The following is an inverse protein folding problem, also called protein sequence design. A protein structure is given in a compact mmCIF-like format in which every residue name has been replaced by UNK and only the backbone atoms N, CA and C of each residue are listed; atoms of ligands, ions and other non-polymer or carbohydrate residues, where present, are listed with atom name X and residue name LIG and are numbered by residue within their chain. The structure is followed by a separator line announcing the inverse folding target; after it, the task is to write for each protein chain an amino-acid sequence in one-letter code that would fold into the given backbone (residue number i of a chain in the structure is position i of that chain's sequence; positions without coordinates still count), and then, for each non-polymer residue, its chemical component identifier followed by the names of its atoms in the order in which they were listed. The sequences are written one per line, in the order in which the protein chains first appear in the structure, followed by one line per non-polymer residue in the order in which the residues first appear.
data_IF_587683455697
#
_entry.id   IF_587683455697
#
_cell.length_a   1.000
_cell.length_b   1.000
_cell.length_c   1.000
_cell.angle_alpha   90.00
_cell.angle_beta   90.00
_cell.angle_gamma   90.00
#
_symmetry.space_group_name_H-M   'P 1'
#
loop_
_entity.id
_entity.type
_entity.pdbx_description
1 polymer ?
#
# COMPACT_ATOMS: atom_id res chain seq x y z
N UNK A 1 -2.17 8.10 25.82
CA UNK A 1 -1.32 7.42 26.40
C UNK A 1 -0.76 8.36 25.70
N UNK A 2 0.54 8.96 26.15
CA UNK A 2 2.15 9.65 25.49
C UNK A 2 2.62 8.69 24.47
N UNK A 3 3.19 9.52 23.58
CA UNK A 3 4.16 8.58 22.74
C UNK A 3 5.29 7.87 23.19
N UNK A 4 5.87 8.58 24.24
CA UNK A 4 6.91 8.00 25.17
C UNK A 4 6.61 6.84 25.76
N UNK A 5 5.57 6.79 26.65
CA UNK A 5 4.74 5.62 26.97
C UNK A 5 4.37 4.37 26.07
N UNK A 6 3.97 4.59 24.56
CA UNK A 6 3.41 3.91 23.74
C UNK A 6 5.32 2.80 23.16
N UNK A 7 5.90 3.84 23.09
CA UNK A 7 7.50 3.07 22.54
C UNK A 7 7.99 2.23 23.42
N UNK A 8 8.18 2.48 24.96
CA UNK A 8 8.50 1.52 25.87
C UNK A 8 7.83 0.55 25.91
N UNK A 9 6.02 0.72 26.05
CA UNK A 9 5.41 -0.66 25.80
C UNK A 9 5.56 -1.26 24.42
N UNK A 10 5.53 -0.78 23.68
CA UNK A 10 6.24 -2.09 22.62
C UNK A 10 7.48 -2.79 22.50
N UNK A 11 8.60 -2.26 23.27
CA UNK A 11 9.47 -2.81 23.42
C UNK A 11 9.73 -3.79 24.34
N UNK A 12 8.86 -3.36 25.75
CA UNK A 12 8.47 -4.61 26.71
C UNK A 12 7.37 -5.86 26.18
N UNK A 13 6.39 -5.61 25.09
CA UNK A 13 5.83 -6.47 24.88
C UNK A 13 6.53 -7.03 23.49
N UNK A 14 7.51 -6.77 23.06
CA UNK A 14 8.35 -7.29 21.93
C UNK A 14 9.17 -8.61 22.62
N UNK A 15 10.21 -7.83 23.99
CA UNK A 15 10.37 -8.89 24.96
C UNK A 15 9.92 -9.53 25.52
N UNK A 16 8.60 -9.35 25.76
CA UNK A 16 7.88 -10.81 26.19
C UNK A 16 6.99 -11.68 26.02
N UNK A 17 7.17 -11.32 24.35
CA UNK A 17 6.64 -12.48 23.38
C UNK A 17 7.32 -13.23 22.89
N UNK A 18 8.68 -12.05 22.88
CA UNK A 18 9.60 -13.20 21.73
C UNK A 18 9.36 -13.03 20.42
N UNK A 19 8.49 -11.55 19.93
CA UNK A 19 7.75 -11.21 18.49
C UNK A 19 7.03 -11.26 18.35
N UNK A 20 6.31 -10.97 17.30
CA UNK A 20 4.48 -11.00 16.93
C UNK A 20 3.63 -11.90 16.37
N UNK A 21 4.85 -13.12 16.08
CA UNK A 21 4.39 -14.67 15.29
C UNK A 21 4.67 -15.75 16.21
N UNK A 22 3.74 -16.75 15.52
CA UNK A 22 4.09 -17.82 15.85
C UNK A 22 3.71 -18.74 15.09
N UNK A 23 4.33 -20.30 14.99
CA UNK A 23 4.02 -21.30 14.00
C UNK A 23 3.03 -22.13 14.47
N UNK A 24 2.14 -22.94 14.39
CA UNK A 24 1.25 -23.08 14.52
C UNK A 24 0.68 -24.66 13.53
N UNK A 25 1.02 -26.21 14.11
CA UNK A 25 0.38 -27.21 13.46
C UNK A 25 -1.24 -27.03 13.02
N UNK A 26 -1.92 -26.94 11.63
CA UNK A 26 -3.11 -27.15 11.42
C UNK A 26 -3.73 -28.67 12.04
N UNK A 27 -3.13 -29.69 12.13
CA UNK A 27 -3.25 -30.97 12.00
C UNK A 27 -3.00 -31.41 13.33
N UNK A 28 -3.61 -32.52 14.09
CA UNK A 28 -3.69 -33.15 15.04
C UNK A 28 -1.84 -33.99 14.95
N UNK A 29 -0.87 -33.70 16.17
CA UNK A 29 0.07 -34.62 15.65
C UNK A 29 0.74 -35.42 17.83
N UNK A 30 -1.10 -36.19 17.69
CA UNK A 30 -0.98 -36.66 19.42
C UNK A 30 -0.91 -38.27 19.33
N UNK A 31 -0.28 -39.13 18.29
CA UNK A 31 -0.69 -40.29 18.29
C UNK A 31 -0.03 -40.85 17.21
N UNK A 32 0.61 -42.40 17.18
CA UNK A 32 1.19 -42.73 16.06
C UNK A 32 0.68 -42.74 14.62
N UNK A 33 -0.71 -42.87 14.93
CA UNK A 33 -1.80 -43.06 13.46
C UNK A 33 -1.74 -41.13 12.87
N UNK A 34 -2.10 -40.46 13.91
CA UNK A 34 -1.63 -38.96 13.37
C UNK A 34 -0.06 -38.34 12.52
N UNK A 35 1.00 -39.24 13.41
CA UNK A 35 2.55 -39.34 13.13
C UNK A 35 2.24 -39.89 11.41
N UNK A 36 2.16 -41.11 11.43
CA UNK A 36 1.99 -41.84 10.15
C UNK A 36 1.09 -41.46 8.78
N UNK A 37 0.31 -40.59 9.39
CA UNK A 37 -0.79 -39.52 8.62
C UNK A 37 0.17 -38.09 7.87
N UNK A 38 0.47 -37.39 9.09
CA UNK A 38 0.87 -35.90 9.04
C UNK A 38 2.29 -36.14 8.61
N UNK A 39 3.08 -37.09 8.63
CA UNK A 39 4.32 -37.55 7.90
C UNK A 39 4.72 -38.42 7.31
N UNK A 40 5.74 -39.52 7.83
CA UNK A 40 5.81 -40.93 6.96
C UNK A 40 5.27 -42.04 8.01
N UNK A 41 4.26 -42.77 6.62
CA UNK A 41 4.79 -42.76 5.43
C UNK A 41 3.44 -41.75 4.39
N UNK A 42 2.38 -41.85 5.37
CA UNK A 42 1.57 -40.32 4.21
C UNK A 42 1.72 -38.86 3.70
N UNK A 43 2.63 -38.84 3.51
CA UNK A 43 3.32 -37.53 3.20
C UNK A 43 3.75 -37.52 2.01
N UNK A 44 4.45 -39.15 1.77
CA UNK A 44 4.47 -39.55 0.44
C UNK A 44 3.64 -39.52 -0.92
N UNK A 45 2.65 -39.72 -0.36
CA UNK A 45 1.02 -39.72 -1.10
C UNK A 45 0.76 -38.07 -1.47
N UNK A 46 0.79 -37.36 -0.56
CA UNK A 46 0.59 -35.90 -1.01
C UNK A 46 1.50 -35.60 -1.71
N UNK A 47 2.89 -36.03 -1.77
CA UNK A 47 3.87 -35.44 -2.67
C UNK A 47 3.96 -35.90 -4.37
N UNK A 48 3.60 -37.04 -3.98
CA UNK A 48 3.39 -37.74 -5.50
C UNK A 48 2.35 -37.22 -6.54
N UNK A 49 1.15 -36.95 -5.94
CA UNK A 49 0.01 -36.06 -6.22
C UNK A 49 0.75 -35.12 -6.54
N UNK A 50 1.09 -33.81 -6.29
CA UNK A 50 1.83 -32.48 -6.42
C UNK A 50 2.94 -33.01 -7.25
N UNK A 51 3.58 -33.65 -7.58
CA UNK A 51 4.58 -33.92 -8.59
C UNK A 51 3.86 -34.55 -9.67
N UNK A 52 2.72 -35.64 -9.95
CA UNK A 52 2.07 -35.57 -10.87
C UNK A 52 1.49 -34.40 -11.52
N UNK A 53 0.72 -33.44 -10.76
CA UNK A 53 0.01 -32.10 -11.25
C UNK A 53 0.30 -30.85 -9.94
N UNK A 54 1.44 -30.21 -10.12
CA UNK A 54 2.04 -28.75 -9.81
C UNK A 54 1.26 -28.18 -9.24
N UNK A 55 -0.62 -27.67 -9.99
CA UNK A 55 -1.27 -26.96 -9.70
C UNK A 55 -1.85 -27.55 -8.17
N UNK A 56 -1.97 -28.57 -7.75
CA UNK A 56 -2.78 -28.97 -6.62
C UNK A 56 -1.79 -28.76 -4.91
N UNK A 57 -0.43 -28.26 -5.59
CA UNK A 57 0.23 -27.89 -4.50
C UNK A 57 -0.56 -26.32 -3.89
N UNK A 58 -1.56 -25.58 -4.35
CA UNK A 58 -2.34 -24.95 -3.56
C UNK A 58 -3.49 -25.53 -3.27
N UNK A 59 -4.10 -26.54 -3.51
CA UNK A 59 -5.23 -27.61 -2.22
C UNK A 59 -4.28 -28.28 -1.35
N UNK A 60 -3.26 -28.96 -1.60
CA UNK A 60 -2.23 -29.36 -0.73
C UNK A 60 -1.42 -29.01 0.28
N UNK A 61 -1.04 -27.98 -0.08
CA UNK A 61 0.07 -26.90 0.70
C UNK A 61 -0.44 -26.00 1.50
N UNK A 62 -0.20 -25.20 2.47
CA UNK A 62 0.10 -23.68 2.42
C UNK A 62 0.17 -22.85 1.43
N UNK A 63 0.62 -23.63 0.71
CA UNK A 63 0.99 -22.34 -0.34
C UNK A 63 -0.26 -21.20 -0.73
N UNK A 64 -1.77 -21.79 -0.99
CA UNK A 64 -3.04 -20.96 -1.46
C UNK A 64 -3.11 -20.01 -0.61
N UNK A 65 -2.43 -20.10 1.06
CA UNK A 65 -2.43 -19.11 2.07
C UNK A 65 -1.97 -18.31 2.17
N UNK A 66 -0.59 -18.70 1.54
CA UNK A 66 0.40 -17.72 2.29
C UNK A 66 1.15 -16.34 1.28
N UNK A 67 1.55 -15.64 2.33
CA UNK A 67 2.18 -14.93 1.52
C UNK A 67 3.63 -14.40 1.72
N UNK A 68 4.83 -14.00 1.48
CA UNK A 68 5.94 -13.38 1.56
C UNK A 68 5.62 -12.15 1.75
N UNK A 69 6.13 -11.29 3.32
CA UNK A 69 6.48 -10.03 3.32
C UNK A 69 8.00 -9.69 3.22
N UNK A 70 8.67 -9.35 2.32
CA UNK A 70 9.60 -9.08 1.76
C UNK A 70 10.73 -7.64 2.12
N UNK A 71 11.53 -7.29 2.63
CA UNK A 71 12.25 -6.58 2.54
C UNK A 71 13.98 -6.51 2.60
N UNK A 72 14.28 -5.54 2.52
CA UNK A 72 15.83 -5.16 2.32
C UNK A 72 16.46 -4.47 3.58
N UNK A 73 15.57 -3.72 4.35
CA UNK A 73 15.32 -2.90 5.39
C UNK A 73 15.76 -1.19 4.63
N UNK A 74 16.01 -1.31 3.72
CA UNK A 74 16.55 -0.05 2.87
C UNK A 74 15.66 1.32 2.60
N UNK A 75 14.17 1.16 3.25
CA UNK A 75 13.58 2.25 3.06
C UNK A 75 12.67 2.43 4.02
N UNK A 76 12.74 1.93 5.75
CA UNK A 76 11.95 1.98 6.83
C UNK A 76 10.91 3.19 6.99
N UNK A 77 9.83 3.18 7.18
CA UNK A 77 9.19 4.68 6.97
C UNK A 77 9.95 4.73 8.44
N UNK A 78 9.78 6.17 8.15
CA UNK A 78 10.48 7.05 9.52
C UNK A 78 12.15 6.94 9.91
N UNK A 79 12.72 5.93 9.41
CA UNK A 79 13.95 5.59 10.03
C UNK A 79 14.92 5.22 8.58
N UNK A 80 14.44 4.80 7.48
CA UNK A 80 15.22 5.16 6.25
C UNK A 80 16.22 3.97 6.33
N UNK A 81 17.27 3.92 5.73
CA UNK A 81 18.04 2.68 5.45
C UNK A 81 18.67 2.02 7.28
N UNK A 82 17.92 1.02 7.56
CA UNK A 82 18.71 0.86 9.10
C UNK A 82 18.75 -0.69 9.04
N UNK A 83 19.00 -1.34 7.74
CA UNK A 83 18.87 -2.57 7.42
C UNK A 83 17.81 -3.65 8.03
N UNK A 84 18.13 -5.51 7.48
CA UNK A 84 17.64 -6.06 7.50
C UNK A 84 17.06 -6.34 9.03
N UNK A 85 17.84 -6.81 10.09
CA UNK A 85 17.11 -7.05 11.52
C UNK A 85 16.44 -6.05 11.99
N UNK A 86 16.91 -4.43 11.39
CA UNK A 86 16.21 -3.90 12.36
C UNK A 86 14.73 -3.65 11.58
N UNK A 87 14.78 -3.89 10.46
CA UNK A 87 13.37 -3.97 9.37
C UNK A 87 12.52 -5.03 10.12
N UNK A 88 13.01 -6.48 10.58
CA UNK A 88 11.92 -7.04 10.90
C UNK A 88 10.77 -6.96 12.35
N UNK A 89 11.00 -6.19 12.79
CA UNK A 89 10.25 -5.91 13.54
C UNK A 89 8.24 -5.33 12.85
N UNK A 90 8.91 -4.79 12.06
CA UNK A 90 8.08 -3.86 11.06
C UNK A 90 7.55 -4.84 10.15
N UNK A 91 7.88 -6.15 9.78
CA UNK A 91 7.51 -6.95 8.63
C UNK A 91 6.59 -8.13 9.44
N UNK A 92 7.19 -8.77 11.03
CA UNK A 92 6.42 -9.09 11.79
C UNK A 92 5.31 -8.35 12.06
N UNK A 93 5.01 -7.00 12.32
CA UNK A 93 3.62 -6.45 11.99
C UNK A 93 2.98 -6.41 10.73
N UNK A 94 3.62 -6.25 9.64
CA UNK A 94 3.21 -6.25 8.24
C UNK A 94 2.06 -8.04 8.29
N UNK A 95 2.96 -8.77 8.71
CA UNK A 95 2.19 -10.24 9.21
C UNK A 95 1.31 -10.66 10.09
N UNK A 96 1.43 -10.17 11.06
CA UNK A 96 0.39 -10.04 12.20
C UNK A 96 -1.06 -9.05 11.53
N UNK A 97 -0.84 -8.15 10.66
CA UNK A 97 -1.65 -7.50 10.39
C UNK A 97 -2.60 -8.37 9.01
N UNK A 98 -2.02 -9.07 8.60
CA UNK A 98 -2.23 -9.86 7.03
C UNK A 98 -3.34 -10.92 7.76
N UNK A 99 -2.50 -11.44 8.90
CA UNK A 99 -3.74 -12.40 9.73
C UNK A 99 -4.64 -11.83 10.00
N UNK A 100 -5.30 -11.16 11.09
CA UNK A 100 -6.00 -10.01 11.74
C UNK A 100 -6.94 -10.01 11.14
N UNK A 101 -7.16 -9.22 9.89
CA UNK A 101 -7.79 -8.54 9.07
C UNK A 101 -8.31 -9.29 7.91
N UNK A 102 -7.31 -10.42 7.00
CA UNK A 102 -7.87 -11.30 6.06
C UNK A 102 -7.87 -13.22 6.13
N UNK A 103 -7.36 -13.08 6.97
CA UNK A 103 -6.94 -14.58 7.74
C UNK A 103 -5.90 -15.32 6.99
N UNK A 104 -4.88 -14.13 6.22
CA UNK A 104 -3.68 -14.70 5.38
C UNK A 104 -2.52 -14.61 6.21
N UNK A 105 -2.37 -16.46 5.78
CA UNK A 105 -0.84 -16.61 6.68
C UNK A 105 0.38 -15.82 5.68
N UNK A 106 1.51 -14.98 6.62
CA UNK A 106 2.30 -14.34 6.30
C UNK A 106 3.75 -14.60 7.05
N UNK A 107 5.04 -14.99 5.90
CA UNK A 107 5.96 -15.35 6.48
C UNK A 107 6.60 -13.60 6.19
N UNK A 108 7.35 -13.55 7.44
CA UNK A 108 8.30 -12.01 6.93
C UNK A 108 9.80 -12.64 6.55
N UNK A 109 10.45 -12.20 5.49
CA UNK A 109 11.41 -12.00 5.01
C UNK A 109 12.51 -11.32 5.14
N UNK A 110 13.79 -10.89 6.05
CA UNK A 110 14.20 -9.80 5.55
C UNK A 110 15.95 -10.23 4.76
N UNK A 111 15.97 -9.46 3.73
CA UNK A 111 17.11 -9.86 2.80
C UNK A 111 18.63 -9.06 3.30
N UNK A 112 19.85 -9.72 3.78
CA UNK A 112 21.07 -9.37 3.52
C UNK A 112 21.91 -8.73 2.51
N UNK A 113 21.07 -8.20 1.52
CA UNK A 113 21.24 -7.58 0.26
C UNK A 113 20.63 -6.35 0.05
N UNK A 114 21.26 -5.47 -0.69
CA UNK A 114 20.43 -4.14 -1.39
C UNK A 114 20.57 -4.71 -3.18
N UNK A 115 21.43 -5.27 -3.28
CA UNK A 115 21.33 -5.33 -4.89
C UNK A 115 19.74 -5.77 -5.36
N UNK A 116 20.21 -5.43 -6.85
CA UNK A 116 18.45 -5.69 -7.50
C UNK A 116 18.52 -7.18 -7.81
N UNK A 117 19.70 -7.84 -8.12
CA UNK A 117 19.72 -9.18 -9.10
C UNK A 117 19.38 -10.03 -7.84
N UNK A 118 20.19 -9.66 -7.21
CA UNK A 118 20.40 -11.06 -5.66
C UNK A 118 19.02 -11.02 -4.95
N UNK A 119 18.05 -9.71 -4.99
CA UNK A 119 16.74 -9.86 -3.94
C UNK A 119 15.77 -10.22 -5.43
N UNK A 120 15.78 -9.70 -6.96
CA UNK A 120 14.82 -10.33 -7.34
C UNK A 120 15.43 -12.59 -7.55
N UNK A 121 16.48 -12.98 -7.39
CA UNK A 121 16.83 -14.05 -7.71
C UNK A 121 16.25 -14.94 -6.63
N UNK A 122 16.63 -14.45 -5.50
CA UNK A 122 15.90 -14.93 -4.50
C UNK A 122 14.24 -14.84 -4.16
N UNK A 123 13.91 -14.04 -4.48
CA UNK A 123 12.44 -14.21 -4.53
C UNK A 123 11.79 -15.09 -5.44
N UNK A 124 12.75 -14.97 -6.35
CA UNK A 124 11.95 -16.18 -7.54
C UNK A 124 12.06 -17.56 -6.97
N UNK A 125 13.45 -17.94 -6.20
CA UNK A 125 13.67 -19.06 -5.50
C UNK A 125 12.70 -19.49 -4.42
N UNK A 126 12.16 -19.01 -3.71
CA UNK A 126 11.23 -18.78 -2.48
C UNK A 126 9.94 -18.89 -3.25
N UNK A 127 9.63 -18.54 -4.39
CA UNK A 127 8.32 -18.42 -5.16
C UNK A 127 7.28 -19.76 -5.21
N UNK A 128 8.00 -20.84 -5.32
CA UNK A 128 7.12 -22.10 -5.43
C UNK A 128 6.66 -22.29 -3.60
N UNK A 129 7.02 -21.79 -3.15
CA UNK A 129 6.67 -21.82 -1.59
C UNK A 129 5.08 -20.79 -0.94
N UNK A 130 4.95 -19.92 -1.70
CA UNK A 130 4.27 -18.89 -1.12
C UNK A 130 3.17 -18.86 -2.30
N UNK A 131 1.89 -18.37 -2.23
CA UNK A 131 0.43 -18.03 -2.99
C UNK A 131 0.80 -16.24 -3.32
N UNK A 132 1.74 -15.63 -2.99
CA UNK A 132 1.88 -14.18 -3.31
C UNK A 132 2.72 -13.60 -2.54
N UNK A 133 4.09 -12.36 -3.13
CA UNK A 133 4.65 -11.68 -2.76
C UNK A 133 4.54 -10.27 -2.43
N UNK A 134 4.52 -10.05 -1.22
CA UNK A 134 4.21 -8.46 -0.29
C UNK A 134 5.69 -7.88 -0.56
N UNK A 135 5.48 -7.22 -1.30
CA UNK A 135 7.12 -6.29 -1.31
C UNK A 135 7.18 -4.83 -0.14
N UNK A 136 8.09 -4.62 0.59
CA UNK A 136 8.09 -3.49 1.93
C UNK A 136 9.49 -3.00 1.89
N UNK A 137 9.37 -1.65 2.60
CA UNK A 137 10.38 -1.09 2.97
C UNK A 137 11.87 -1.12 1.63
N UNK A 138 11.65 -1.09 0.40
CA UNK A 138 12.53 -1.72 -0.41
C UNK A 138 12.98 0.69 -1.10
N UNK A 139 14.16 0.53 -1.18
CA UNK A 139 14.01 2.10 -1.71
C UNK A 139 13.68 2.50 -2.70
N UNK A 140 13.45 3.14 -3.27
CA UNK A 140 13.18 4.23 -4.93
C UNK A 140 14.89 4.18 -5.16
N UNK A 141 14.90 4.36 -6.68
CA UNK A 141 14.55 3.89 -7.59
C UNK A 141 14.67 2.04 -7.89
N UNK A 142 15.55 1.34 -6.86
CA UNK A 142 15.47 0.16 -7.14
C UNK A 142 13.78 -1.37 -7.14
N UNK A 143 13.19 -0.53 -6.55
CA UNK A 143 11.72 -1.08 -5.83
C UNK A 143 10.89 -1.00 -7.29
N UNK A 144 11.26 -0.56 -8.12
CA UNK A 144 10.39 -0.22 -9.58
C UNK A 144 10.77 -1.18 -10.37
N UNK A 145 12.35 -1.56 -10.09
CA UNK A 145 12.57 -2.92 -11.17
C UNK A 145 12.43 -3.95 -10.32
N UNK A 146 12.99 -3.91 -9.18
CA UNK A 146 12.39 -5.19 -8.75
C UNK A 146 10.80 -5.48 -8.68
N UNK A 147 10.02 -4.81 -8.30
CA UNK A 147 8.48 -5.23 -8.33
C UNK A 147 8.39 -5.56 -9.67
N UNK A 148 8.36 -4.77 -10.92
CA UNK A 148 7.92 -4.95 -12.07
C UNK A 148 9.01 -6.37 -12.95
N UNK A 149 9.97 -6.51 -12.53
CA UNK A 149 11.05 -7.89 -13.17
C UNK A 149 10.08 -8.83 -12.55
N UNK A 150 9.60 -9.03 -11.21
CA UNK A 150 8.74 -10.04 -10.61
C UNK A 150 7.42 -10.19 -10.80
N UNK A 151 6.88 -9.01 -11.33
CA UNK A 151 5.53 -9.31 -12.09
C UNK A 151 5.65 -9.87 -13.42
N UNK A 152 6.75 -9.84 -14.04
CA UNK A 152 6.42 -10.24 -15.21
C UNK A 152 7.56 -11.61 -15.25
N UNK A 153 8.08 -12.17 -14.51
CA UNK A 153 8.81 -13.32 -13.90
C UNK A 153 8.42 -14.41 -13.69
N UNK A 154 7.25 -14.04 -12.68
CA UNK A 154 6.24 -14.70 -11.83
C UNK A 154 4.49 -15.39 -11.89
N UNK A 155 4.72 -16.34 -12.38
CA UNK A 155 3.01 -16.76 -11.94
C UNK A 155 2.02 -16.43 -10.51
N UNK A 156 2.78 -16.08 -9.60
CA UNK A 156 1.99 -15.23 -8.37
C UNK A 156 2.02 -14.13 -8.34
N UNK A 157 1.01 -13.06 -7.68
CA UNK A 157 0.56 -11.85 -7.57
C UNK A 157 2.07 -11.40 -6.84
N UNK A 158 2.87 -10.28 -7.55
CA UNK A 158 3.71 -9.76 -6.74
C UNK A 158 3.32 -8.07 -6.21
N UNK A 159 3.23 -7.24 -5.07
CA UNK A 159 2.72 -6.29 -4.58
C UNK A 159 3.57 -5.88 -3.86
N UNK A 160 4.30 -4.23 -4.14
CA UNK A 160 4.76 -3.54 -3.00
C UNK A 160 3.51 -2.49 -2.56
N UNK A 161 3.72 -2.77 -1.33
CA UNK A 161 2.68 -2.32 -0.27
C UNK A 161 2.87 -0.18 -0.59
N UNK A 162 4.02 -0.14 -0.07
CA UNK A 162 4.40 1.42 -0.07
C UNK A 162 4.08 2.42 -0.80
N UNK A 163 4.04 1.41 -2.63
CA UNK A 163 3.27 2.11 -3.09
C UNK A 163 2.23 1.96 -3.71
N UNK A 164 1.71 0.73 -3.62
CA UNK A 164 0.47 0.58 -4.37
C UNK A 164 -0.54 0.67 -3.19
N UNK A 165 -0.36 0.44 -1.85
CA UNK A 165 -1.40 0.62 -0.82
C UNK A 165 -1.93 1.58 -0.40
N UNK A 166 -0.66 2.59 -0.50
CA UNK A 166 -1.18 4.03 -0.28
C UNK A 166 -1.68 4.84 -1.18
N UNK A 167 -1.37 4.14 -2.19
CA UNK A 167 -2.26 4.85 -3.66
C UNK A 167 -3.48 4.47 -3.60
N UNK A 168 -4.00 3.28 -3.33
CA UNK A 168 -5.15 2.60 -3.68
C UNK A 168 -6.16 3.22 -1.96
N UNK A 169 -5.41 3.85 -0.97
CA UNK A 169 -6.13 4.79 -0.15
C UNK A 169 -6.52 5.89 0.07
N UNK A 170 -5.63 6.59 -0.87
CA UNK A 170 -5.84 7.90 -1.00
C UNK A 170 -6.62 8.02 -2.05
N UNK A 171 -6.82 6.97 -3.29
CA UNK A 171 -8.02 7.20 -4.12
C UNK A 171 -9.23 6.87 -3.36
N UNK A 172 -9.76 6.14 -2.47
CA UNK A 172 -10.55 5.88 -1.94
C UNK A 172 -11.02 6.98 -1.15
N UNK A 173 -10.68 7.54 -0.16
CA UNK A 173 -10.52 8.91 0.36
C UNK A 173 -10.99 9.92 -0.43
N UNK A 174 -10.18 9.88 -2.05
CA UNK A 174 -10.07 10.85 -2.64
C UNK A 174 -12.06 10.82 -3.63
N UNK A 175 -12.41 9.21 -3.58
CA UNK A 175 -13.74 9.28 -4.32
C UNK A 175 -14.77 9.89 -3.43
N UNK A 176 -14.42 9.48 -1.80
CA UNK A 176 -15.93 9.84 -0.98
C UNK A 176 -15.82 11.66 -0.79
N UNK A 177 -14.75 12.49 -1.36
CA UNK A 177 -14.37 13.81 -1.05
C UNK A 177 -14.79 14.40 -2.07
N UNK A 178 -14.68 13.85 -3.34
CA UNK A 178 -15.82 14.59 -4.02
C UNK A 178 -17.03 14.39 -4.06
N UNK A 179 -17.77 13.71 -3.49
CA UNK A 179 -18.89 13.56 -3.82
C UNK A 179 -19.38 15.06 -2.74
N UNK A 180 -18.47 14.86 -1.45
CA UNK A 180 -18.69 16.30 -0.84
C UNK A 180 -18.48 17.51 -1.11
N UNK A 181 -17.62 17.65 -1.65
CA UNK A 181 -17.46 18.88 -3.01
C UNK A 181 -18.49 19.03 -4.04
N UNK A 182 -18.98 17.83 -4.49
CA UNK A 182 -19.67 17.81 -5.54
C UNK A 182 -18.84 18.30 -6.70
N UNK A 183 -17.58 17.70 -7.28
CA UNK A 183 -16.69 17.80 -8.54
C UNK A 183 -16.66 16.15 -9.05
N UNK A 184 -16.87 16.24 -10.22
CA UNK A 184 -16.11 15.18 -11.11
C UNK A 184 -14.99 14.96 -11.08
N UNK A 185 -14.46 13.71 -11.10
CA UNK A 185 -12.95 12.99 -11.12
C UNK A 185 -12.13 13.70 -12.29
N UNK A 186 -13.04 13.81 -13.50
CA UNK A 186 -12.00 14.19 -14.72
C UNK A 186 -11.65 15.94 -14.50
N UNK A 187 -12.18 16.78 -13.53
CA UNK A 187 -12.41 18.30 -13.51
C UNK A 187 -11.58 19.01 -12.36
N UNK A 188 -11.03 17.80 -11.59
CA UNK A 188 -10.59 18.58 -10.15
C UNK A 188 -8.08 18.77 -10.91
N UNK A 189 -8.25 19.93 -10.33
CA UNK A 189 -6.91 19.72 -10.47
C UNK A 189 -5.87 19.55 -9.06
N UNK A 190 -5.10 18.40 -9.24
CA UNK A 190 -4.69 17.53 -8.42
C UNK A 190 -2.87 17.84 -8.28
N UNK A 191 -2.70 18.65 -7.00
CA UNK A 191 -0.92 18.82 -6.74
C UNK A 191 -0.61 17.70 -5.86
N UNK A 192 0.72 16.72 -6.35
CA UNK A 192 1.35 15.58 -6.11
C UNK A 192 2.53 16.24 -5.08
N UNK A 193 2.75 16.10 -4.08
CA UNK A 193 3.75 16.81 -3.11
C UNK A 193 4.63 15.97 -2.98
N UNK A 194 5.93 15.43 -3.67
CA UNK A 194 6.65 14.31 -3.51
C UNK A 194 6.86 13.31 -5.10
N UNK A 195 8.20 13.55 -5.46
CA UNK A 195 8.31 12.42 -6.86
C UNK A 195 8.58 10.85 -6.31
N UNK A 196 8.17 10.12 -5.21
CA UNK A 196 8.89 9.24 -4.95
C UNK A 196 8.48 7.92 -4.74
N UNK A 197 8.26 6.97 -4.42
CA UNK A 197 7.82 5.65 -4.62
C UNK A 197 6.20 5.51 -4.86
N UNK A 198 5.77 6.55 -3.75
CA UNK A 198 3.98 6.76 -3.11
C UNK A 198 3.58 7.41 -4.26
N UNK A 199 4.08 8.60 -4.25
CA UNK A 199 3.71 9.82 -5.02
C UNK A 199 3.61 9.78 -6.26
N UNK A 200 4.66 9.06 -7.72
CA UNK A 200 4.36 8.24 -8.55
C UNK A 200 3.13 7.59 -8.95
N UNK A 201 3.15 6.46 -7.79
CA UNK A 201 1.90 5.06 -7.85
C UNK A 201 0.34 6.37 -7.59
N UNK A 202 0.68 7.09 -6.64
CA UNK A 202 -0.76 7.63 -6.51
C UNK A 202 -1.03 8.41 -7.67
N UNK A 203 -0.02 9.22 -8.91
CA UNK A 203 -0.52 9.79 -9.85
C UNK A 203 -1.20 9.01 -10.75
N UNK A 204 -0.12 8.03 -11.09
CA UNK A 204 -0.56 6.64 -11.93
C UNK A 204 -2.12 6.19 -11.90
N UNK A 205 -2.26 5.95 -10.71
CA UNK A 205 -4.05 5.46 -10.34
C UNK A 205 -4.87 6.57 -10.25
N UNK A 206 -4.43 7.95 -10.41
CA UNK A 206 -5.58 9.22 -10.17
C UNK A 206 -5.46 8.99 -11.67
N UNK A 207 -4.70 8.76 -12.68
CA UNK A 207 -4.83 9.06 -14.13
C UNK A 207 -5.35 7.70 -14.81
N UNK A 208 -5.11 6.78 -13.72
CA UNK A 208 -6.11 5.71 -14.47
C UNK A 208 -7.98 5.48 -13.93
N UNK A 209 -7.96 6.00 -12.71
CA UNK A 209 -8.92 6.66 -12.07
C UNK A 209 -10.09 7.88 -13.06
N UNK A 210 -9.27 8.17 -13.77
CA UNK A 210 -9.78 9.05 -14.91
C UNK A 210 -9.30 10.83 -13.86
N UNK A 211 -8.38 11.09 -13.38
CA UNK A 211 -7.81 12.55 -13.24
C UNK A 211 -7.20 13.20 -14.42
N UNK A 212 -7.67 13.95 -14.72
CA UNK A 212 -6.89 14.63 -15.83
C UNK A 212 -5.78 15.62 -15.62
N UNK A 213 -5.94 16.37 -14.59
CA UNK A 213 -5.28 17.39 -14.22
C UNK A 213 -3.79 17.03 -12.87
N UNK A 214 -2.87 16.98 -13.33
CA UNK A 214 -1.98 16.52 -12.13
C UNK A 214 -0.96 17.23 -12.57
N UNK A 215 -0.39 17.60 -11.35
CA UNK A 215 0.94 18.44 -11.03
C UNK A 215 1.62 18.15 -9.94
N UNK A 216 3.17 17.98 -10.27
CA UNK A 216 3.39 16.46 -9.51
C UNK A 216 4.41 17.61 -9.33
N UNK A 217 4.97 17.83 -7.83
CA UNK A 217 6.15 18.82 -7.02
C UNK A 217 6.61 17.60 -6.52
N UNK A 218 8.04 18.09 -6.49
CA UNK A 218 9.87 17.37 -6.12
C UNK A 218 10.66 18.37 -5.83
N UNK A 219 11.68 17.88 -5.48
CA UNK A 219 12.91 19.26 -4.45
C UNK A 219 12.97 19.85 -5.48
N UNK A 220 12.92 19.87 -6.75
CA UNK A 220 13.76 20.85 -7.95
C UNK A 220 12.46 21.83 -7.96
N UNK A 221 11.17 21.93 -7.79
CA UNK A 221 10.20 22.28 -8.24
C UNK A 221 8.82 21.33 -9.18
N UNK A 222 7.76 21.99 -9.76
CA UNK A 222 6.77 21.29 -10.48
C UNK A 222 8.11 20.71 -11.49
N UNK A 223 7.15 19.52 -11.53
CA UNK A 223 7.80 18.50 -12.80
C UNK A 223 7.14 18.75 -14.16
N UNK A 224 8.26 18.91 -15.51
CA UNK A 224 7.94 18.97 -16.50
C UNK A 224 8.41 18.18 -17.70
N UNK A 225 7.78 18.11 -18.73
CA UNK A 225 8.21 17.09 -19.81
C UNK A 225 9.35 18.06 -20.62
N UNK A 226 9.95 18.87 -20.19
CA UNK A 226 10.97 20.02 -20.74
C UNK A 226 12.13 19.93 -19.82
N UNK A 227 11.81 19.73 -18.59
CA UNK A 227 13.15 19.08 -18.18
C UNK A 227 14.23 18.33 -18.26
N UNK A 228 15.34 18.94 -18.16
CA UNK A 228 16.63 18.31 -18.42
C UNK A 228 16.95 17.41 -17.46
N UNK A 229 17.38 16.12 -17.45
CA UNK A 229 18.36 15.43 -16.95
C UNK A 229 17.23 14.69 -15.56
N UNK A 230 16.31 14.54 -16.10
CA UNK A 230 14.87 13.70 -15.01
C UNK A 230 15.45 12.34 -15.01
N UNK A 231 15.97 11.80 -13.65
CA UNK A 231 15.10 10.20 -13.56
C UNK A 231 14.61 9.65 -14.64
N UNK A 232 14.93 8.67 -15.27
CA UNK A 232 13.43 8.03 -16.27
C UNK A 232 12.28 8.25 -15.74
N UNK A 233 12.30 7.36 -14.71
CA UNK A 233 10.69 7.54 -13.92
C UNK A 233 10.12 8.78 -13.92
N UNK A 234 10.95 9.36 -12.99
CA UNK A 234 10.09 11.37 -13.52
C UNK A 234 10.16 11.74 -14.92
N UNK A 235 10.89 11.32 -15.88
CA UNK A 235 10.13 11.56 -17.75
C UNK A 235 9.42 10.96 -17.95
N UNK A 236 9.21 9.78 -17.54
CA UNK A 236 8.33 9.23 -17.72
C UNK A 236 6.59 9.46 -17.45
N UNK A 237 6.70 10.08 -16.28
CA UNK A 237 5.12 10.82 -15.55
C UNK A 237 5.51 12.24 -15.96
N UNK A 238 6.26 12.65 -16.40
CA UNK A 238 6.17 14.15 -16.84
C UNK A 238 5.54 14.42 -18.02
N UNK A 239 5.64 13.80 -18.76
CA UNK A 239 4.53 13.24 -20.11
C UNK A 239 3.64 13.31 -20.24
N UNK A 240 2.93 12.62 -18.61
CA UNK A 240 1.53 12.56 -18.41
C UNK A 240 0.64 13.15 -17.91
N UNK A 241 1.46 14.69 -17.10
CA UNK A 241 0.94 15.45 -15.82
C UNK A 241 1.47 16.45 -16.43
N UNK A 242 1.21 17.88 -15.41
CA UNK A 242 1.17 19.20 -15.61
C UNK A 242 0.89 19.49 -17.13
N UNK A 243 -0.15 19.17 -17.79
CA UNK A 243 -0.13 19.26 -19.16
C UNK A 243 -0.11 20.95 -20.05
N UNK A 244 -0.26 21.78 -18.75
CA UNK A 244 -0.39 23.15 -19.00
C UNK A 244 0.97 23.62 -18.85
N UNK A 245 1.99 22.86 -18.73
CA UNK A 245 3.36 23.23 -18.90
C UNK A 245 3.61 24.62 -17.41
N UNK A 246 2.63 24.73 -16.29
CA UNK A 246 3.32 25.66 -15.23
C UNK A 246 4.73 25.30 -14.72
N UNK A 247 5.24 26.05 -14.25
CA UNK A 247 6.68 26.03 -13.57
C UNK A 247 6.84 26.79 -12.36
N UNK A 248 7.53 26.34 -11.47
CA UNK A 248 7.65 27.21 -10.31
C UNK A 248 7.76 25.94 -9.02
N UNK A 249 7.16 26.31 -8.14
CA UNK A 249 7.43 25.46 -6.53
C UNK A 249 5.92 25.15 -5.99
N UNK A 250 6.15 24.75 -4.78
CA UNK A 250 4.74 24.36 -4.61
C UNK A 250 3.90 25.54 -4.27
N UNK A 251 4.11 26.07 -3.83
CA UNK A 251 2.95 27.22 -3.64
C UNK A 251 2.61 27.92 -5.01
N UNK A 252 3.35 28.14 -6.47
CA UNK A 252 2.41 28.62 -7.73
C UNK A 252 1.78 26.77 -7.95
N UNK A 253 1.95 25.80 -7.75
CA UNK A 253 1.15 24.38 -8.40
C UNK A 253 -0.24 24.31 -7.50
N UNK A 254 0.06 25.11 -6.20
CA UNK A 254 -1.64 25.15 -5.80
C UNK A 254 -2.34 26.21 -5.77
N UNK A 255 -2.26 27.08 -6.76
CA UNK A 255 -3.04 28.05 -6.81
C UNK A 255 -3.94 27.94 -7.91
N UNK A 256 -5.14 27.14 -7.53
CA UNK A 256 -6.49 27.19 -8.37
C UNK A 256 -6.71 25.32 -8.08
N UNK A 257 -5.61 24.84 -7.18
CA UNK A 257 -5.82 23.26 -6.81
C UNK A 257 -7.50 23.11 -6.30
N UNK A 258 -7.55 22.10 -6.83
CA UNK A 258 -9.15 21.56 -5.48
C UNK A 258 -8.28 20.16 -4.66
N UNK A 259 -7.00 19.87 -4.75
CA UNK A 259 -6.99 18.47 -4.11
C UNK A 259 -5.04 18.93 -3.91
N UNK A 260 -4.76 18.47 -2.82
CA UNK A 260 -3.89 18.57 -2.69
C UNK A 260 -3.01 17.32 -1.59
N UNK A 261 -1.73 16.05 -2.13
CA UNK A 261 -1.70 15.15 -1.65
C UNK A 261 -0.38 15.25 -1.13
N UNK A 262 0.16 15.47 -0.22
CA UNK A 262 2.02 15.13 0.72
C UNK A 262 2.15 14.09 0.10
N UNK A 263 3.08 13.17 -0.06
CA UNK A 263 4.32 12.49 0.60
C UNK A 263 5.62 12.68 0.54
N UNK A 264 5.85 13.85 1.59
CA UNK A 264 7.14 14.09 1.30
C UNK A 264 7.93 14.22 2.34
N UNK A 265 7.95 15.47 2.99
CA UNK A 265 8.47 15.70 3.95
C UNK A 265 7.48 16.57 5.54
N UNK A 266 8.03 16.43 6.33
CA UNK A 266 7.05 17.12 7.26
C UNK A 266 6.82 19.13 7.10
N UNK A 267 5.84 19.44 7.41
CA UNK A 267 5.81 20.56 7.90
C UNK A 267 5.98 21.79 6.12
N UNK A 268 5.86 21.30 5.08
CA UNK A 268 5.90 21.76 3.53
C UNK A 268 5.12 22.51 3.52
N UNK A 269 4.03 22.13 3.91
CA UNK A 269 2.97 22.75 3.16
C UNK A 269 2.52 23.97 4.33
N UNK A 270 2.33 25.37 4.13
CA UNK A 270 2.32 26.73 4.59
C UNK A 270 0.77 26.95 4.37
N UNK A 271 0.23 27.33 5.57
CA UNK A 271 -1.33 27.73 5.50
C UNK A 271 -1.86 28.69 4.61
N UNK A 272 -0.76 29.47 4.82
CA UNK A 272 -1.72 30.95 3.16
C UNK A 272 -1.44 30.00 2.06
N UNK A 273 -0.92 29.26 1.64
CA UNK A 273 -1.13 28.27 0.46
C UNK A 273 -2.62 27.54 0.47
N UNK A 274 -2.81 27.03 1.36
CA UNK A 274 -4.25 26.85 1.24
C UNK A 274 -5.30 27.74 0.50
N UNK A 275 -5.25 28.85 1.19
CA UNK A 275 -6.22 30.01 0.72
C UNK A 275 -5.77 30.38 -0.75
N UNK A 276 -4.99 30.44 -1.70
CA UNK A 276 -4.92 30.05 -2.56
C UNK A 276 -5.65 29.30 -3.72
N UNK A 277 -5.94 27.85 -3.16
CA UNK A 277 -7.10 26.40 -3.90
C UNK A 277 -8.42 27.22 -3.79
N UNK A 278 -8.99 25.92 -4.94
CA UNK A 278 -10.06 26.15 -5.28
C UNK A 278 -10.99 26.06 -3.88
N UNK A 279 -12.23 26.83 -3.98
CA UNK A 279 -13.24 26.28 -2.79
C UNK A 279 -13.45 25.28 -2.54
N UNK A 280 -13.66 25.04 -1.43
CA UNK A 280 -13.64 23.35 -0.40
C UNK A 280 -12.15 22.33 -0.45
N UNK A 281 -10.95 23.12 -0.59
CA UNK A 281 -9.67 22.40 -0.46
C UNK A 281 -10.02 21.25 0.18
N UNK A 282 -9.07 19.57 -0.57
CA UNK A 282 -8.99 18.57 0.24
C UNK A 282 -7.77 18.66 0.48
N UNK A 283 -6.93 17.86 1.34
CA UNK A 283 -5.71 17.94 1.77
C UNK A 283 -5.52 16.67 2.28
N UNK A 284 -4.70 15.93 1.60
CA UNK A 284 -4.08 14.77 2.44
C UNK A 284 -2.75 14.70 2.69
N UNK A 285 -2.53 15.06 3.66
CA UNK A 285 -1.25 15.35 4.74
C UNK A 285 -0.22 14.16 5.16
N UNK A 286 0.32 13.19 4.22
CA UNK A 286 0.63 11.83 4.43
C UNK A 286 1.95 11.09 5.03
N UNK A 287 2.80 12.45 5.25
CA UNK A 287 4.27 12.31 5.90
C UNK A 287 4.05 11.84 7.37
N UNK A 288 4.88 10.56 7.51
CA UNK A 288 4.69 10.17 8.88
C UNK A 288 6.82 10.50 9.53
N UNK A 289 6.46 10.52 11.16
CA UNK A 289 5.32 10.47 11.57
C UNK A 289 5.03 12.19 11.45
N UNK A 290 5.29 12.59 11.22
CA UNK A 290 4.84 14.81 11.02
C UNK A 290 4.40 15.26 9.95
N UNK A 291 3.39 15.22 9.40
CA UNK A 291 2.53 15.44 7.95
C UNK A 291 3.12 16.32 7.62
N UNK A 292 2.89 16.68 6.49
CA UNK A 292 3.17 18.60 5.56
C UNK A 292 2.44 19.37 6.39
N UNK A 293 1.14 19.25 6.97
CA UNK A 293 0.62 20.62 8.12
C UNK A 293 -0.30 19.52 9.15
N UNK A 294 -0.45 19.97 9.98
CA UNK A 294 -1.33 19.26 10.95
C UNK A 294 -3.09 19.50 10.46
N UNK A 295 -3.82 18.60 10.62
CA UNK A 295 -5.06 18.92 10.46
C UNK A 295 -5.40 20.12 11.20
N UNK A 296 -5.18 20.71 11.89
CA UNK A 296 -5.88 22.01 12.81
C UNK A 296 -5.47 22.87 12.50
N UNK A 297 -4.03 22.97 11.85
CA UNK A 297 -3.43 23.97 10.89
C UNK A 297 -4.14 24.22 9.29
N UNK A 298 -4.67 22.83 9.01
CA UNK A 298 -4.74 23.20 7.28
C UNK A 298 -6.39 23.43 7.92
N UNK A 299 -7.50 23.19 8.53
CA UNK A 299 -8.98 23.65 8.47
C UNK A 299 -8.90 25.09 9.24
N UNK A 300 -8.23 25.68 9.71
CA UNK A 300 -7.79 26.80 10.18
C UNK A 300 -7.83 28.01 8.99
N UNK A 301 -7.04 27.17 8.17
CA UNK A 301 -6.24 27.51 6.68
C UNK A 301 -7.60 28.01 5.85
N UNK A 302 -8.93 26.86 6.41
CA UNK A 302 -9.93 26.83 5.44
C UNK A 302 -9.85 25.88 4.59
N UNK A 303 -8.76 24.82 4.59
CA UNK A 303 -9.03 23.09 4.34
C UNK A 303 -10.58 22.79 4.41
N UNK A 304 -11.52 22.14 3.46
CA UNK A 304 -12.49 21.71 3.48
C UNK A 304 -12.59 20.28 4.61
N UNK A 305 -11.78 19.09 3.51
CA UNK A 305 -11.61 17.80 4.14
C UNK A 305 -9.47 17.71 4.38
N UNK A 306 -9.79 17.39 5.36
CA UNK A 306 -8.27 17.02 5.79
C UNK A 306 -8.14 15.35 6.17
N UNK A 307 -7.18 14.27 5.63
CA UNK A 307 -7.07 13.11 5.88
C UNK A 307 -5.27 12.91 6.06
N UNK A 308 -4.81 12.29 7.31
CA UNK A 308 -3.69 11.98 7.50
C UNK A 308 -3.53 10.67 7.64
N UNK A 309 -2.05 10.26 7.73
CA UNK A 309 -1.68 8.95 8.01
C UNK A 309 -1.71 8.23 9.12
N UNK A 310 -2.05 9.49 10.32
CA UNK A 310 -2.10 9.37 11.83
C UNK A 310 -3.11 8.61 12.26
N UNK A 311 -3.34 7.96 13.19
CA UNK A 311 -4.41 7.25 13.92
C UNK A 311 -5.21 8.16 15.16
N UNK A 312 -4.59 9.40 15.47
CA UNK A 312 -4.99 10.63 16.27
C UNK A 312 -6.14 12.01 15.89
N UNK A 313 -6.19 11.51 14.47
CA UNK A 313 -6.83 12.33 14.01
C UNK A 313 -7.88 11.97 12.93
N UNK A 314 -8.99 12.49 12.51
CA UNK A 314 -9.84 12.16 11.83
C UNK A 314 -9.80 11.60 10.04
N UNK A 315 -10.55 11.07 9.68
CA UNK A 315 -10.00 10.82 8.29
C UNK A 315 -8.30 9.84 8.50
N UNK A 316 -8.00 8.83 9.06
CA UNK A 316 -7.22 8.16 8.63
C UNK A 316 -6.59 7.19 7.50
N UNK A 317 -6.01 7.54 6.72
CA UNK A 317 -5.71 7.41 5.36
C UNK A 317 -4.44 6.08 5.60
N UNK A 318 -4.64 5.25 5.81
CA UNK A 318 -3.96 3.94 5.93
C UNK A 318 -3.81 2.72 5.35
N UNK A 319 -2.54 2.07 4.62
CA UNK A 319 -2.57 0.86 3.98
C UNK A 319 -3.24 -0.02 4.37
N UNK A 320 -3.24 -0.58 5.34
CA UNK A 320 -4.04 -1.79 6.60
C UNK A 320 -5.40 -1.76 5.62
N UNK A 321 -6.19 -0.32 5.09
CA UNK A 321 -7.41 -1.07 4.77
C UNK A 321 -7.63 -1.68 3.21
N UNK A 322 -6.14 -1.69 2.33
CA UNK A 322 -6.38 -2.15 1.25
C UNK A 322 -5.36 -3.53 1.21
N UNK A 323 -4.04 -3.93 1.65
CA UNK A 323 -2.92 -4.84 1.20
C UNK A 323 -3.75 -6.81 2.11
N UNK A 324 -4.59 -5.87 3.39
CA UNK A 324 -4.95 -7.72 3.55
C UNK A 324 -6.04 -8.31 2.83
N UNK A 325 -7.19 -7.35 2.47
CA UNK A 325 -8.34 -7.79 1.58
C UNK A 325 -7.70 -7.47 -0.05
N UNK A 326 -6.99 -7.08 -0.55
CA UNK A 326 -6.09 -7.02 -2.16
C UNK A 326 -5.43 -8.96 -1.74
N UNK A 327 -4.93 -8.72 -1.30
CA UNK A 327 -4.44 -10.34 -0.72
C UNK A 327 -5.53 -11.70 -1.15
N UNK A 328 -5.84 -11.51 0.11
CA UNK A 328 -7.13 -12.42 0.01
C UNK A 328 -7.81 -12.28 -1.11
N UNK A 329 -7.89 -11.00 -1.95
CA UNK A 329 -8.84 -11.45 -3.29
C UNK A 329 -8.19 -12.13 -4.62
N UNK A 330 -7.25 -11.54 -4.52
CA UNK A 330 -5.94 -12.03 -5.48
C UNK A 330 -5.62 -13.75 -5.22
N UNK A 331 -5.08 -14.36 -3.97
CA UNK A 331 -5.24 -15.60 -3.31
C UNK A 331 -6.49 -16.31 -3.85
N UNK A 332 -7.84 -15.76 -3.37
CA UNK A 332 -8.84 -16.46 -3.56
C UNK A 332 -9.54 -16.76 -4.95
N UNK A 333 -9.12 -15.66 -5.97
CA UNK A 333 -9.03 -15.74 -7.37
C UNK A 333 -8.39 -16.08 -8.26
N UNK A 334 -7.03 -16.82 -7.18
CA UNK A 334 -5.79 -17.48 -7.88
C UNK A 334 -5.03 -16.54 -8.91
N UNK A 335 -5.55 -15.30 -9.01
CA UNK A 335 -4.72 -14.10 -9.70
C UNK A 335 -3.27 -14.41 -9.78
N UNK A 336 -2.69 -14.15 -11.01
CA UNK A 336 -1.49 -14.08 -11.62
C UNK A 336 -0.63 -12.73 -11.01
N UNK A 337 -1.27 -11.76 -11.44
CA UNK A 337 -0.99 -10.57 -11.04
C UNK A 337 -1.73 -9.66 -10.77
N UNK A 338 -1.76 -8.44 -9.73
CA UNK A 338 -2.55 -7.31 -9.07
C UNK A 338 -2.69 -6.38 -10.12
N UNK A 339 -3.60 -6.22 -10.99
CA UNK A 339 -4.01 -5.30 -12.14
C UNK A 339 -4.23 -4.09 -11.20
N UNK A 340 -3.91 -2.85 -12.06
CA UNK A 340 -4.28 -1.35 -12.29
C UNK A 340 -6.34 -1.65 -11.93
N UNK A 341 -6.68 -2.16 -12.53
CA UNK A 341 -8.26 -2.07 -12.49
C UNK A 341 -8.54 -2.74 -11.43
N UNK A 342 -8.25 -4.27 -10.77
CA UNK A 342 -8.44 -4.90 -9.77
C UNK A 342 -7.86 -4.01 -8.23
N UNK A 343 -7.03 -2.89 -8.02
CA UNK A 343 -6.32 -2.00 -7.15
C UNK A 343 -7.64 -0.46 -7.35
N UNK A 344 -7.75 -0.20 -8.46
CA UNK A 344 -9.08 0.87 -9.04
C UNK A 344 -10.47 0.08 -8.13
N UNK A 345 -10.60 -1.23 -8.52
CA UNK A 345 -11.82 -1.51 -8.05
C UNK A 345 -11.48 -1.94 -5.95
N UNK A 346 -10.77 -2.44 -5.91
CA UNK A 346 -10.37 -1.97 -3.91
C UNK A 346 -10.42 -0.75 -3.45
N UNK A 347 -9.81 0.47 -4.73
CA UNK A 347 -10.24 1.94 -3.59
C UNK A 347 -12.14 2.02 -4.03
N UNK A 348 -12.42 1.72 -4.91
CA UNK A 348 -14.11 1.95 -5.02
C UNK A 348 -14.80 1.00 -3.73
N UNK A 349 -14.38 -0.42 -3.78
CA UNK A 349 -14.99 -1.31 -2.12
C UNK A 349 -14.60 -0.48 -1.18
N UNK A 350 -13.58 0.17 -0.57
CA UNK A 350 -13.12 0.80 0.60
C UNK A 350 -14.09 1.87 0.54
N UNK A 351 -14.56 2.84 -0.33
CA UNK A 351 -14.98 3.91 -1.09
C UNK A 351 -16.68 3.63 -0.43
N UNK A 352 -16.98 2.93 -1.12
CA UNK A 352 -18.64 2.55 -0.88
C UNK A 352 -18.44 1.97 0.86
N UNK A 353 -17.62 1.76 1.94
CA UNK A 353 -17.98 1.21 3.17
C UNK A 353 -18.88 2.20 3.49
N UNK A 354 -18.45 3.91 3.42
CA UNK A 354 -19.05 4.44 4.01
C UNK A 354 -20.38 4.74 3.22
N UNK A 355 -21.87 4.89 3.55
CA UNK A 355 -22.77 5.63 3.11
C UNK A 355 -22.85 6.73 2.65
N UNK A 356 -23.70 7.10 1.71
CA UNK A 356 -23.70 8.30 1.00
C UNK A 356 -24.20 9.22 1.99
N UNK A 357 -25.12 9.01 3.44
CA UNK A 357 -25.74 9.77 4.08
C UNK A 357 -24.99 9.76 5.69
N UNK A 358 -23.89 9.30 5.59
CA UNK A 358 -22.67 9.40 6.65
C UNK A 358 -21.54 9.89 6.16
N UNK A 359 -21.38 10.43 4.82
CA UNK A 359 -20.29 11.30 4.39
C UNK A 359 -20.07 12.63 4.77
N UNK A 360 -19.13 12.71 5.70
CA UNK A 360 -18.98 14.31 6.35
C UNK A 360 -17.28 14.34 6.24
N UNK A 361 -17.06 15.86 6.33
CA UNK A 361 -15.69 15.90 5.74
C UNK A 361 -14.55 15.16 6.88
N UNK A 362 -14.84 14.93 8.25
CA UNK A 362 -14.38 13.86 9.14
C UNK A 362 -14.59 12.61 9.08
N UNK A 363 -15.60 11.98 7.93
CA UNK A 363 -15.80 10.42 7.71
C UNK A 363 -15.85 10.08 6.13
N UNK A 364 -15.09 10.56 5.79
CA UNK A 364 -14.71 10.10 4.46
C UNK A 364 -14.24 8.96 3.59
N UNK A 365 -13.42 7.97 5.00
CA UNK A 365 -12.70 6.70 4.73
C UNK A 365 -12.76 5.87 6.24
N UNK A 366 -13.10 4.25 5.43
CA UNK A 366 -13.33 3.59 7.28
C UNK A 366 -12.91 3.65 8.04
N UNK A 367 -12.89 2.87 9.57
CA UNK A 367 -11.81 2.95 10.62
C UNK A 367 -11.48 1.72 10.24
N UNK A 368 -9.94 1.49 10.29
CA UNK A 368 -9.21 0.03 10.27
C UNK A 368 -10.11 -0.78 10.82
N UNK A 369 -10.66 -0.75 11.88
CA UNK A 369 -11.18 -1.82 12.82
C UNK A 369 -12.68 -2.42 12.03
N UNK A 370 -13.32 -1.08 11.65
CA UNK A 370 -14.76 -1.44 10.80
C UNK A 370 -14.93 -2.80 10.07
N UNK A 371 -15.89 -3.67 10.48
CA UNK A 371 -15.82 -4.95 9.96
C UNK A 371 -16.44 -5.04 8.66
N UNK A 372 -15.94 -5.97 8.07
CA UNK A 372 -15.76 -6.40 6.87
C UNK A 372 -15.09 -5.53 6.01
N UNK A 373 -14.23 -4.87 6.27
CA UNK A 373 -12.97 -4.01 5.35
C UNK A 373 -12.38 -4.79 4.32
N UNK A 374 -11.85 -5.83 5.01
CA UNK A 374 -10.71 -6.87 4.31
C UNK A 374 -11.62 -7.85 3.42
N UNK A 375 -12.99 -7.96 3.86
CA UNK A 375 -13.79 -8.49 2.40
C UNK A 375 -14.32 -8.30 1.51
N UNK A 376 -15.18 -6.90 1.85
CA UNK A 376 -15.38 -5.73 1.00
C UNK A 376 -14.38 -5.80 -0.31
N UNK A 377 -12.87 -5.33 0.47
CA UNK A 377 -11.54 -5.33 -0.67
C UNK A 377 -11.60 -6.45 -1.39
N UNK A 378 -11.41 -7.71 -0.94
CA UNK A 378 -11.39 -8.91 -1.72
C UNK A 378 -12.78 -9.56 -2.66
N UNK A 379 -14.15 -9.13 -2.45
CA UNK A 379 -14.58 -9.18 -3.25
C UNK A 379 -14.54 -8.72 -4.47
N UNK A 380 -14.27 -6.91 -4.62
CA UNK A 380 -13.88 -6.14 -5.36
C UNK A 380 -12.72 -6.66 -6.51
N UNK A 381 -12.08 -7.20 -5.30
CA UNK A 381 -10.45 -7.58 -5.99
C UNK A 381 -11.00 -8.89 -7.00
N UNK A 382 -11.61 -9.59 -6.37
CA UNK A 382 -12.08 -11.00 -7.05
C UNK A 382 -13.07 -10.80 -8.43
N UNK A 383 -13.74 -9.52 -8.58
CA UNK A 383 -14.89 -9.32 -8.99
C UNK A 383 -13.94 -9.03 -10.32
N UNK A 384 -13.17 -8.11 -10.37
CA UNK A 384 -12.18 -6.98 -11.24
C UNK A 384 -11.39 -8.66 -11.98
N UNK A 385 -11.00 -9.54 -11.22
CA UNK A 385 -9.94 -10.66 -12.01
C UNK A 385 -11.27 -11.26 -13.01
N UNK A 386 -12.65 -11.48 -12.87
CA UNK A 386 -13.10 -12.16 -13.73
C UNK A 386 -13.72 -11.68 -14.65
N UNK A 387 -13.36 -9.78 -14.46
CA UNK A 387 -13.93 -9.40 -16.04
C UNK A 387 -12.79 -9.24 -16.93
N UNK A 388 -11.62 -9.30 -16.44
CA UNK A 388 -10.30 -9.14 -17.27
C UNK A 388 -10.16 -10.67 -18.12
N UNK A 389 -10.40 -11.84 -17.55
CA UNK A 389 -10.34 -13.18 -17.93
C UNK A 389 -11.23 -13.53 -18.91
#
# INVERSE_FOLDING_TARGET
MSTKDVKELAIEQAKKFGGKLEVCPKVPIETKGDLGIAYTPGVAAVSSAIHEKKERAYELTTKKNTVAVISDGSAVLGLGNIGPEAAMPVMEGKAALFKRFAGVDSIPLVLDTQDTEEIIQTVKFLAPTFGGINLEDISAPRCFEIEQRLIDELDIPVFHDDQHGTAIVVLAALYNSLKLINKKIEDIHVVINGGGSAGLSITRKFLAAGVKHIIIVDRTGILSETDTGLPPHHAEIAKLTNREHRTGDLATALEGADVFVGVSAPGVLKPEWIQQMNEQPVIFAMANPVPEIFPDEALAAGAYIVGTGRSDFPNQINNVLAFPGIFRGALDARAKKITIEMQIAAAKGIAKLIPDNELTPTNIIPDPFQEGVAKVVAESVGNAVKETN
#
